data_IF_520458757059
#
_entry.id   IF_520458757059
#
_cell.length_a   1.000
_cell.length_b   1.000
_cell.length_c   1.000
_cell.angle_alpha   90.00
_cell.angle_beta   90.00
_cell.angle_gamma   90.00
#
_symmetry.space_group_name_H-M   'P 1'
#
loop_
_entity.id
_entity.type
_entity.pdbx_description
1 polymer ?
#
# COMPACT_ATOMS: atom_id res chain seq x y z
N UNK A 1 -1.97 -7.17 -5.57
CA UNK A 1 -1.98 -6.69 -6.58
C UNK A 1 -3.81 -7.21 -7.03
N UNK A 2 -4.58 -6.63 -7.79
CA UNK A 2 -5.86 -6.92 -8.02
C UNK A 2 -5.60 -6.82 -9.51
N UNK A 3 -6.76 -8.00 -10.73
CA UNK A 3 -6.78 -7.77 -11.90
C UNK A 3 -7.97 -6.73 -12.48
N UNK A 4 -8.84 -5.89 -11.51
CA UNK A 4 -10.02 -4.67 -11.29
C UNK A 4 -9.45 -3.71 -10.69
N UNK A 5 -9.68 -2.58 -10.71
CA UNK A 5 -9.78 -1.04 -10.10
C UNK A 5 -10.18 -1.17 -8.83
N UNK A 6 -9.32 -1.03 -7.93
CA UNK A 6 -10.08 -0.69 -6.70
C UNK A 6 -9.97 1.13 -6.09
N UNK A 7 -10.97 1.37 -5.60
CA UNK A 7 -11.30 2.99 -5.39
C UNK A 7 -10.93 2.60 -3.84
N UNK A 8 -10.02 3.29 -3.21
CA UNK A 8 -10.15 3.77 -1.92
C UNK A 8 -10.50 4.72 -1.21
N UNK A 9 -11.63 4.63 -0.29
CA UNK A 9 -12.24 5.90 0.59
C UNK A 9 -12.23 6.18 2.18
N UNK A 10 -11.26 7.24 2.40
CA UNK A 10 -10.97 7.00 3.93
C UNK A 10 -12.52 7.63 4.62
N UNK A 11 -12.36 7.21 5.66
CA UNK A 11 -13.03 7.23 6.43
C UNK A 11 -12.47 8.38 8.22
N UNK A 12 -11.68 7.37 8.67
CA UNK A 12 -10.72 8.22 9.59
C UNK A 12 -9.18 7.43 9.95
N UNK A 13 -8.56 8.55 10.75
CA UNK A 13 -7.58 8.31 10.53
C UNK A 13 -5.97 8.61 9.43
N UNK A 14 -5.29 8.18 8.77
CA UNK A 14 -4.39 8.02 7.49
C UNK A 14 -3.28 6.70 7.45
N UNK A 15 -2.98 6.59 6.50
CA UNK A 15 -2.00 5.57 6.33
C UNK A 15 -1.28 6.08 4.58
N UNK A 16 -0.02 5.36 4.31
CA UNK A 16 1.00 5.91 3.53
C UNK A 16 0.64 4.57 2.56
N UNK A 17 0.00 4.76 1.35
CA UNK A 17 0.08 3.68 0.32
C UNK A 17 1.95 3.45 -0.17
N UNK A 18 2.36 2.44 -0.74
CA UNK A 18 3.43 2.34 -1.25
C UNK A 18 2.60 1.18 -2.81
N UNK A 19 2.92 2.11 -3.68
CA UNK A 19 2.02 1.69 -5.26
C UNK A 19 3.58 1.59 -5.68
N UNK A 20 3.42 -0.16 -6.93
CA UNK A 20 4.49 -0.37 -7.45
C UNK A 20 3.68 -1.11 -9.19
N UNK A 21 3.84 0.09 -9.86
CA UNK A 21 3.19 -0.21 -11.44
C UNK A 21 4.41 -1.29 -12.47
N UNK A 22 3.95 -2.26 -12.57
CA UNK A 22 5.22 -2.83 -13.44
C UNK A 22 5.28 -2.32 -14.67
N UNK A 23 6.87 -2.33 -14.93
CA UNK A 23 7.69 -2.24 -16.38
C UNK A 23 9.13 -1.98 -16.17
N UNK A 24 9.84 -1.79 -16.86
CA UNK A 24 11.24 -1.77 -16.95
C UNK A 24 11.94 -0.08 -17.42
N UNK A 25 12.44 0.42 -16.66
CA UNK A 25 12.20 0.17 -14.84
C UNK A 25 11.18 0.38 -14.09
N UNK A 26 10.23 -0.58 -13.49
CA UNK A 26 8.98 -0.19 -12.50
C UNK A 26 8.67 1.39 -12.24
N UNK A 27 7.46 1.85 -11.89
CA UNK A 27 7.13 2.90 -11.33
C UNK A 27 7.09 3.12 -9.73
N UNK A 28 7.62 3.66 -8.93
CA UNK A 28 7.14 3.39 -7.69
C UNK A 28 6.68 4.74 -7.24
N UNK A 29 5.54 4.72 -6.27
CA UNK A 29 4.90 5.86 -5.97
C UNK A 29 4.19 5.55 -4.41
N UNK A 30 4.96 6.72 -3.52
CA UNK A 30 4.17 6.63 -2.10
C UNK A 30 3.27 8.05 -1.90
N UNK A 31 1.91 7.69 -1.44
CA UNK A 31 0.87 8.71 -1.15
C UNK A 31 0.09 8.36 -0.04
N UNK A 32 -0.34 9.21 0.39
CA UNK A 32 -0.48 9.23 2.12
C UNK A 32 -2.33 9.55 1.96
N UNK A 33 -3.33 8.40 2.30
CA UNK A 33 -4.83 8.77 2.59
C UNK A 33 -4.91 9.03 3.98
N UNK A 34 -5.64 10.22 3.84
CA UNK A 34 -5.52 11.17 4.76
C UNK A 34 -6.45 12.15 4.58
N UNK A 35 -6.47 13.41 5.82
CA UNK A 35 -7.77 14.34 5.65
C UNK A 35 -6.56 15.30 5.62
N UNK A 36 -5.43 15.50 6.41
CA UNK A 36 -4.10 16.72 6.28
C UNK A 36 -3.32 17.08 5.17
N UNK A 37 -2.53 18.38 5.32
CA UNK A 37 -2.66 19.16 3.92
C UNK A 37 -1.26 17.60 3.28
N UNK A 38 -1.80 17.97 1.38
CA UNK A 38 -0.84 17.33 1.34
C UNK A 38 -1.46 15.75 0.65
N UNK A 39 -2.60 15.10 1.57
CA UNK A 39 -2.95 13.65 1.57
C UNK A 39 -4.23 13.59 0.86
N UNK A 40 -4.50 12.64 0.23
CA UNK A 40 -5.82 12.33 -0.54
C UNK A 40 -7.10 11.82 0.45
N UNK A 41 -8.17 11.67 0.42
CA UNK A 41 -9.52 11.06 0.95
C UNK A 41 -9.77 10.00 0.25
N UNK A 42 -9.26 9.80 -1.33
CA UNK A 42 -9.76 9.16 -2.09
C UNK A 42 -8.44 8.95 -3.08
N UNK A 43 -7.99 7.32 -3.00
CA UNK A 43 -6.74 6.60 -3.86
C UNK A 43 -7.35 5.47 -4.97
N UNK A 44 -6.84 5.71 -6.50
CA UNK A 44 -8.02 4.69 -6.95
C UNK A 44 -6.58 3.79 -7.70
N UNK A 45 -6.71 2.62 -6.62
CA UNK A 45 -5.24 1.41 -7.37
C UNK A 45 -5.85 1.16 -8.61
N UNK A 46 -5.13 1.55 -9.67
CA UNK A 46 -4.91 0.51 -11.48
C UNK A 46 -4.85 -0.89 -11.48
N UNK A 47 -5.75 -1.26 -12.13
CA UNK A 47 -5.64 -2.80 -13.01
C UNK A 47 -3.76 -2.95 -12.94
N UNK A 48 -3.11 -4.24 -12.10
CA UNK A 48 -1.82 -4.67 -12.32
C UNK A 48 -1.30 -4.17 -11.27
N UNK A 49 -1.44 -2.51 -10.84
CA UNK A 49 -0.75 -2.12 -9.31
C UNK A 49 -0.48 -3.04 -8.40
N UNK A 50 0.48 -3.40 -7.93
CA UNK A 50 0.98 -3.87 -6.41
C UNK A 50 0.55 -2.70 -5.44
N UNK A 51 0.08 -2.98 -4.08
CA UNK A 51 -0.45 -2.11 -3.33
C UNK A 51 -0.08 -2.92 -1.74
N UNK A 52 0.88 -1.89 -0.93
CA UNK A 52 1.31 -2.08 0.37
C UNK A 52 0.54 -0.86 1.10
N UNK A 53 -0.14 -1.19 2.12
CA UNK A 53 -0.20 0.18 2.83
C UNK A 53 0.14 -0.05 4.45
N UNK A 54 0.49 1.02 4.98
CA UNK A 54 1.24 1.10 6.46
C UNK A 54 0.62 2.24 7.13
N UNK A 55 0.52 2.08 8.81
CA UNK A 55 0.17 3.68 9.72
C UNK A 55 1.71 4.05 8.92
N UNK A 56 1.78 5.31 9.89
CA UNK A 56 2.82 5.94 9.39
C UNK A 56 3.63 6.24 10.85
N UNK A 57 5.16 6.09 10.79
CA UNK A 57 5.82 5.48 11.89
C UNK A 57 6.07 6.63 12.89
N UNK A 58 5.59 7.74 12.34
CA UNK A 58 5.42 9.24 13.18
C UNK A 58 4.27 9.02 13.91
N UNK A 59 3.08 8.62 13.55
CA UNK A 59 2.10 8.37 14.17
C UNK A 59 2.04 7.63 15.34
N UNK A 60 2.60 6.33 14.65
CA UNK A 60 3.03 5.23 15.78
C UNK A 60 3.70 5.53 16.61
N UNK A 61 4.77 6.60 16.31
CA UNK A 61 5.26 7.01 18.10
C UNK A 61 4.86 8.40 18.36
N UNK A 62 4.02 8.72 18.07
CA UNK A 62 3.11 9.58 18.72
C UNK A 62 2.07 8.96 20.05
N UNK A 63 1.71 7.98 19.58
CA UNK A 63 0.54 6.95 20.34
C UNK A 63 1.32 6.53 21.71
N UNK A 64 1.65 7.59 23.08
CA UNK A 64 1.90 6.53 23.66
C UNK A 64 1.30 6.21 25.48
N UNK A 65 -0.24 6.68 25.38
CA UNK A 65 -1.15 6.06 25.87
C UNK A 65 -1.35 5.16 25.15
N UNK A 66 -2.45 3.95 26.15
CA UNK A 66 -3.19 3.00 25.62
C UNK A 66 -4.59 3.57 25.03
N UNK A 67 -5.28 5.19 25.19
CA UNK A 67 -6.09 5.29 24.77
C UNK A 67 -6.03 6.35 23.32
N UNK A 68 -4.52 6.88 22.92
CA UNK A 68 -4.26 7.05 21.87
C UNK A 68 -4.01 5.60 21.00
N UNK A 69 -3.49 5.13 21.52
CA UNK A 69 -3.27 3.65 20.77
C UNK A 69 -4.52 2.93 20.12
N UNK A 70 -5.30 2.86 20.98
CA UNK A 70 -6.74 2.06 20.87
C UNK A 70 -7.35 3.19 19.71
N UNK A 71 -6.91 4.67 19.47
CA UNK A 71 -7.62 5.65 18.19
C UNK A 71 -7.02 5.59 17.12
N UNK A 72 -5.26 5.59 17.34
CA UNK A 72 -4.48 4.70 15.83
C UNK A 72 -4.98 3.84 15.41
N UNK A 73 -5.18 4.81 14.08
CA UNK A 73 -5.42 3.27 12.50
C UNK A 73 -6.24 4.14 11.75
N UNK A 74 -6.05 3.47 10.36
CA UNK A 74 -6.83 4.10 8.94
C UNK A 74 -7.96 3.45 9.04
N UNK A 75 -8.86 3.78 9.11
CA UNK A 75 -10.43 2.69 8.39
C UNK A 75 -10.86 3.79 6.70
N UNK A 76 -11.10 2.80 6.07
CA UNK A 76 -11.77 3.15 4.74
C UNK A 76 -12.42 2.05 4.24
N UNK A 77 -12.97 2.56 2.68
CA UNK A 77 -13.69 1.42 2.37
C UNK A 77 -12.90 1.49 1.30
N UNK A 78 -13.12 -0.27 0.62
CA UNK A 78 -12.95 -0.56 -0.65
C UNK A 78 -13.95 -0.62 -1.74
N UNK A 79 -13.76 -0.20 -2.64
CA UNK A 79 -14.45 -0.29 -3.79
C UNK A 79 -14.38 -1.13 -5.00
N UNK A 80 -14.36 -2.45 -5.45
CA UNK A 80 -13.67 -3.18 -6.67
C UNK A 80 -14.23 -3.06 -7.93
N UNK A 81 -14.16 -3.26 -8.90
CA UNK A 81 -14.45 -3.18 -10.27
C UNK A 81 -13.90 -3.51 -11.40
N UNK A 82 -14.44 -4.87 -11.93
CA UNK A 82 -15.46 -5.78 -11.48
C UNK A 82 -15.29 -6.22 -10.48
N UNK A 83 -16.50 -6.99 -10.01
CA UNK A 83 -15.80 -6.93 -8.26
C UNK A 83 -15.01 -8.10 -7.89
N UNK A 84 -14.57 -8.17 -6.49
CA UNK A 84 -13.69 -9.00 -6.66
C UNK A 84 -13.94 -10.44 -6.11
N UNK A 85 -12.59 -11.17 -7.14
CA UNK A 85 -12.45 -12.98 -7.11
C UNK A 85 -11.20 -12.90 -6.77
N UNK A 86 -11.06 -14.12 -6.11
CA UNK A 86 -9.45 -14.55 -6.00
C UNK A 86 -9.16 -14.64 -6.53
N UNK A 87 -9.54 -15.41 -7.69
CA UNK A 87 -8.85 -15.62 -9.10
C UNK A 87 -7.42 -14.55 -9.45
N UNK A 88 -8.49 -13.22 -9.42
CA UNK A 88 -8.17 -11.67 -10.01
C UNK A 88 -6.96 -11.37 -8.40
N UNK A 89 -7.04 -12.12 -7.10
CA UNK A 89 -6.02 -11.62 -6.34
C UNK A 89 -4.84 -12.36 -6.25
N UNK A 90 -3.39 -11.27 -6.42
CA UNK A 90 -1.93 -11.96 -5.98
C UNK A 90 -1.63 -11.64 -4.63
N UNK A 91 -0.82 -12.00 -3.63
CA UNK A 91 -0.22 -11.79 -2.60
C UNK A 91 1.15 -11.84 -3.69
N UNK A 92 1.84 -10.40 -3.07
CA UNK A 92 3.49 -10.43 -3.45
C UNK A 92 4.44 -11.85 -2.81
N UNK A 93 5.02 -12.27 -3.24
CA UNK A 93 6.19 -12.86 -2.82
C UNK A 93 7.44 -12.23 -2.88
N UNK A 94 8.58 -13.16 -2.29
CA UNK A 94 10.08 -12.36 -2.27
C UNK A 94 10.62 -12.46 -3.57
N UNK A 95 10.29 -13.88 -4.49
CA UNK A 95 11.35 -13.90 -5.54
C UNK A 95 10.25 -12.87 -6.53
N UNK A 96 8.87 -12.45 -6.19
CA UNK A 96 8.37 -11.55 -7.19
C UNK A 96 8.40 -10.30 -7.22
N UNK A 97 8.30 -10.20 -5.46
CA UNK A 97 9.48 -8.48 -5.00
C UNK A 97 10.69 -8.35 -6.03
N UNK A 98 11.24 -9.33 -6.41
CA UNK A 98 12.45 -9.35 -6.80
C UNK A 98 12.45 -8.79 -8.05
N UNK A 99 12.00 -9.66 -8.69
CA UNK A 99 11.61 -9.35 -10.24
C UNK A 99 11.02 -8.25 -10.72
N UNK A 100 10.17 -7.86 -9.75
CA UNK A 100 9.06 -6.78 -9.93
C UNK A 100 10.07 -5.40 -9.88
N UNK A 101 10.96 -5.18 -9.03
CA UNK A 101 11.94 -3.78 -8.82
C UNK A 101 13.34 -4.26 -9.58
N UNK A 102 13.14 -4.92 -10.70
CA UNK A 102 14.54 -5.11 -11.35
C UNK A 102 14.62 -4.08 -12.14
N UNK A 103 15.91 -3.53 -11.87
CA UNK A 103 16.31 -2.34 -12.73
C UNK A 103 16.15 -0.94 -12.31
N UNK A 104 15.30 -1.06 -11.10
CA UNK A 104 14.98 0.32 -10.17
C UNK A 104 16.68 0.92 -9.61
N UNK A 105 16.63 1.89 -9.50
CA UNK A 105 17.86 2.96 -9.04
C UNK A 105 18.24 1.98 -7.27
N UNK A 106 17.21 2.14 -6.77
CA UNK A 106 17.47 1.86 -5.15
C UNK A 106 16.75 0.65 -5.02
N UNK A 107 16.88 -0.66 -5.89
CA UNK A 107 16.20 -2.00 -6.02
C UNK A 107 16.55 -2.70 -4.41
N UNK A 108 17.58 -2.49 -4.11
CA UNK A 108 17.66 -3.07 -2.68
C UNK A 108 16.95 -2.78 -1.29
N UNK A 109 17.41 -1.27 -1.94
CA UNK A 109 16.73 -0.72 -0.53
C UNK A 109 15.36 -1.04 0.09
N UNK A 110 14.55 -1.22 -1.27
CA UNK A 110 13.05 -1.30 -1.89
C UNK A 110 12.48 -2.78 -1.23
N UNK A 111 13.41 -3.96 -1.39
CA UNK A 111 13.41 -4.52 -1.44
C UNK A 111 13.26 -4.92 0.46
N UNK A 112 14.42 -4.59 0.73
CA UNK A 112 14.32 -4.60 2.43
C UNK A 112 13.60 -3.74 2.91
N UNK A 113 12.69 -2.78 2.65
CA UNK A 113 11.83 -2.13 3.22
C UNK A 113 10.34 -2.74 2.92
N UNK A 114 10.04 -3.52 1.81
CA UNK A 114 8.86 -4.38 1.90
C UNK A 114 8.96 -5.76 1.92
N UNK A 115 10.60 -6.10 2.22
CA UNK A 115 10.01 -7.87 2.32
C UNK A 115 9.48 -8.37 4.02
N UNK A 116 9.45 -6.97 4.83
CA UNK A 116 8.53 -7.69 6.15
C UNK A 116 7.03 -7.80 5.81
N UNK A 117 6.62 -7.46 4.86
CA UNK A 117 5.09 -7.44 4.66
C UNK A 117 4.95 -8.15 3.25
N UNK A 118 5.64 -8.98 2.82
CA UNK A 118 5.36 -10.11 1.96
C UNK A 118 4.91 -11.10 2.54
N UNK A 119 3.73 -12.00 1.87
CA UNK A 119 3.36 -13.38 2.20
C UNK A 119 4.83 -14.41 2.40
N UNK A 120 4.79 -14.90 3.74
CA UNK A 120 5.50 -15.91 3.75
C UNK A 120 4.99 -16.80 3.39
N UNK A 121 5.56 -17.56 2.57
CA UNK A 121 5.16 -18.95 2.07
C UNK A 121 5.65 -20.29 3.15
#
# INVERSE_FOLDING_TARGET
>A
MNKSVTYHVLHQGRAEYTLITPGNPPTIEKTVIGAGPGETRQLLVGTGVWKMSKLLPEDVGQAQTEEEKRRLGCLITEVVVPGFHWEDHKFLTEGGLRELVKGFQDEERLIAELTPYLKKV
#
